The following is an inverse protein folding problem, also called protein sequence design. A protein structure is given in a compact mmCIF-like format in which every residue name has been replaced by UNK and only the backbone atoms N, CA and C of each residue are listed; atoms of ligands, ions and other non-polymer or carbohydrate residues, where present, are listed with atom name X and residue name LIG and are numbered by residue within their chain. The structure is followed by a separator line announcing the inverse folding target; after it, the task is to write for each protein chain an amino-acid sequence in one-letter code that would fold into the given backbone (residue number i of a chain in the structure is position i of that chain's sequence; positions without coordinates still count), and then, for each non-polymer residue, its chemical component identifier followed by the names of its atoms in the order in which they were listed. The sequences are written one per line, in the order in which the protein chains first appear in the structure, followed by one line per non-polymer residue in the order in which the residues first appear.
data_IF_633549201624
#
_entry.id   IF_633549201624
#
_cell.length_a   1.000
_cell.length_b   1.000
_cell.length_c   1.000
_cell.angle_alpha   90.00
_cell.angle_beta   90.00
_cell.angle_gamma   90.00
#
_symmetry.space_group_name_H-M   'P 1'
#
loop_
_entity.id
_entity.type
_entity.pdbx_description
1 polymer ?
#
# COMPACT_ATOMS: atom_id res chain seq x y z
N UNK A 1 -64.07 -58.58 0.81
CA UNK A 1 -64.49 -57.17 1.13
C UNK A 1 -63.43 -56.64 1.62
N UNK A 2 -62.06 -56.23 1.16
CA UNK A 2 -61.55 -54.81 0.40
C UNK A 2 -61.37 -53.62 1.92
N UNK A 3 -60.55 -53.58 2.63
CA UNK A 3 -58.96 -52.61 1.26
C UNK A 3 -57.82 -52.27 1.94
N UNK A 4 -57.49 -52.26 0.92
CA UNK A 4 -56.24 -50.96 1.01
C UNK A 4 -54.76 -51.31 2.07
N UNK A 5 -53.54 -51.66 0.84
CA UNK A 5 -52.25 -51.14 1.29
C UNK A 5 -52.29 -49.49 1.54
N UNK A 6 -50.89 -49.38 1.65
CA UNK A 6 -50.02 -48.32 1.05
C UNK A 6 -48.63 -48.18 1.78
N UNK A 7 -47.78 -48.76 0.66
CA UNK A 7 -46.15 -48.20 1.02
C UNK A 7 -45.55 -47.10 0.79
N UNK A 8 -45.08 -46.34 1.24
CA UNK A 8 -44.48 -44.84 1.37
C UNK A 8 -43.40 -44.84 1.31
N UNK A 9 -42.60 -44.88 -0.48
CA UNK A 9 -41.56 -45.25 -1.09
C UNK A 9 -40.83 -43.70 -0.63
N UNK A 10 -39.96 -43.88 0.01
CA UNK A 10 -38.88 -42.66 -0.53
C UNK A 10 -37.85 -42.05 -1.37
N UNK A 11 -38.76 -41.03 -2.04
CA UNK A 11 -37.46 -40.61 -2.82
C UNK A 11 -36.54 -40.06 -2.23
N UNK A 12 -35.30 -40.14 -2.38
CA UNK A 12 -34.38 -39.91 -2.03
C UNK A 12 -33.64 -38.67 -3.49
N UNK A 13 -34.11 -37.44 -3.42
CA UNK A 13 -34.00 -36.75 -3.96
C UNK A 13 -32.40 -36.20 -4.07
N UNK A 14 -31.34 -36.42 -5.00
CA UNK A 14 -30.20 -36.30 -4.54
C UNK A 14 -29.77 -35.02 -5.47
N UNK A 15 -29.68 -33.91 -3.87
CA UNK A 15 -29.58 -32.55 -4.75
C UNK A 15 -27.88 -32.33 -5.07
N UNK A 16 -28.04 -32.37 -6.48
CA UNK A 16 -26.84 -31.96 -6.67
C UNK A 16 -26.21 -30.53 -6.40
N UNK A 17 -25.27 -30.68 -5.39
CA UNK A 17 -24.51 -29.05 -5.51
C UNK A 17 -24.27 -28.51 -6.59
N UNK A 18 -25.06 -27.96 -7.11
CA UNK A 18 -24.57 -26.57 -7.88
C UNK A 18 -23.60 -25.84 -7.09
N UNK A 19 -21.88 -26.15 -7.89
CA UNK A 19 -21.28 -25.03 -7.62
C UNK A 19 -21.13 -23.74 -8.32
N UNK A 20 -22.26 -22.77 -8.30
CA UNK A 20 -22.16 -21.81 -9.09
C UNK A 20 -20.65 -20.86 -9.08
N UNK A 21 -19.68 -20.75 -9.86
CA UNK A 21 -18.60 -20.52 -10.46
C UNK A 21 -18.97 -18.79 -10.07
N UNK A 22 -19.29 -18.37 -9.43
CA UNK A 22 -19.09 -16.81 -8.88
C UNK A 22 -18.53 -16.50 -9.71
N UNK A 23 -19.02 -15.29 -10.95
CA UNK A 23 -18.68 -14.73 -12.20
C UNK A 23 -16.92 -14.02 -11.28
N UNK A 24 -16.12 -14.21 -12.32
CA UNK A 24 -14.84 -12.89 -11.43
C UNK A 24 -14.71 -11.69 -11.25
N UNK A 25 -14.99 -11.50 -10.14
CA UNK A 25 -14.94 -9.95 -9.99
C UNK A 25 -13.63 -9.04 -10.24
N UNK A 26 -14.54 -8.09 -11.25
CA UNK A 26 -13.35 -7.31 -11.60
C UNK A 26 -13.61 -5.87 -10.55
N UNK A 27 -12.27 -5.75 -10.56
CA UNK A 27 -11.98 -4.40 -10.29
C UNK A 27 -11.39 -3.35 -10.85
N UNK A 28 -11.47 -2.24 -10.17
CA UNK A 28 -11.35 -0.94 -11.10
C UNK A 28 -10.28 -0.11 -10.46
N UNK A 29 -9.76 -0.55 -9.04
CA UNK A 29 -8.26 0.12 -8.53
C UNK A 29 -8.00 -0.56 -7.83
N UNK A 30 -6.96 -0.81 -7.23
CA UNK A 30 -6.27 -1.81 -5.98
C UNK A 30 -6.46 -1.75 -4.58
N UNK A 31 -6.78 -0.49 -4.27
CA UNK A 31 -7.42 0.00 -2.98
C UNK A 31 -8.82 -0.93 -2.45
N UNK A 32 -9.75 -0.55 -3.29
CA UNK A 32 -10.77 -2.05 -3.26
C UNK A 32 -10.69 -3.69 -3.39
N UNK A 33 -9.81 -4.14 -4.45
CA UNK A 33 -9.34 -5.50 -4.00
C UNK A 33 -8.36 -5.63 -2.74
N UNK A 34 -7.66 -4.84 -2.59
CA UNK A 34 -7.22 -4.86 -0.98
C UNK A 34 -7.88 -5.01 0.06
N UNK A 35 -8.89 -4.17 0.06
CA UNK A 35 -9.77 -3.80 1.09
C UNK A 35 -10.57 -4.92 0.76
N UNK A 36 -10.72 -5.52 0.09
CA UNK A 36 -11.86 -6.76 -0.30
C UNK A 36 -10.96 -8.25 0.46
N UNK A 37 -9.98 -8.27 0.64
CA UNK A 37 -9.03 -9.31 1.00
C UNK A 37 -9.27 -9.52 2.39
N UNK A 38 -9.62 -8.42 3.15
CA UNK A 38 -9.45 -8.08 4.64
C UNK A 38 -8.38 -8.52 5.55
N UNK A 39 -8.33 -8.20 6.69
CA UNK A 39 -7.23 -7.97 7.66
C UNK A 39 -6.05 -7.08 7.59
N UNK A 40 -6.40 -5.92 6.43
CA UNK A 40 -5.79 -4.76 6.09
C UNK A 40 -5.10 -3.95 7.58
N UNK A 41 -3.84 -3.96 7.78
CA UNK A 41 -3.01 -3.04 8.62
C UNK A 41 -3.77 -1.92 9.09
N UNK A 42 -3.69 -0.91 7.83
CA UNK A 42 -4.22 0.12 7.73
C UNK A 42 -5.96 0.67 7.27
N UNK A 43 -6.92 1.10 7.53
CA UNK A 43 -8.06 1.71 7.08
C UNK A 43 -8.24 2.56 7.64
N UNK A 44 -9.37 3.51 6.50
CA UNK A 44 -9.74 4.54 5.78
C UNK A 44 -8.82 4.68 5.16
N UNK A 45 -8.84 6.36 5.29
CA UNK A 45 -8.19 7.32 4.14
C UNK A 45 -6.93 7.30 4.75
N UNK A 46 -5.64 7.39 4.29
CA UNK A 46 -4.69 8.67 4.62
C UNK A 46 -4.58 9.91 4.51
N UNK A 47 -3.54 10.45 5.04
CA UNK A 47 -3.53 12.01 5.41
C UNK A 47 -2.22 12.14 4.46
N UNK A 48 -2.68 13.09 3.65
CA UNK A 48 -1.63 13.82 2.80
C UNK A 48 -0.89 14.35 2.97
N UNK A 49 0.49 14.76 3.05
CA UNK A 49 1.54 15.67 3.70
C UNK A 49 1.67 16.85 2.72
N UNK A 50 1.57 17.63 3.71
CA UNK A 50 1.98 19.49 2.59
C UNK A 50 3.91 19.16 2.63
N UNK A 51 4.04 19.71 1.35
CA UNK A 51 5.40 19.99 1.26
C UNK A 51 6.04 21.63 1.27
N UNK A 52 5.97 22.40 2.69
CA UNK A 52 6.67 23.47 2.71
C UNK A 52 8.56 23.73 2.30
N UNK A 53 8.74 24.73 1.12
CA UNK A 53 10.30 24.65 0.80
C UNK A 53 10.36 26.16 1.26
N UNK A 54 11.83 26.26 2.04
CA UNK A 54 12.32 27.59 1.79
C UNK A 54 12.94 28.39 0.75
N UNK A 55 12.98 29.79 0.60
CA UNK A 55 13.48 30.15 -0.56
C UNK A 55 14.59 30.25 -1.08
N UNK A 56 15.58 30.19 -0.06
CA UNK A 56 16.89 30.56 -0.10
C UNK A 56 17.95 30.06 1.40
N UNK A 57 18.99 29.23 1.33
CA UNK A 57 18.87 27.86 0.21
C UNK A 57 17.67 27.23 0.00
N UNK A 58 16.85 26.80 -0.64
CA UNK A 58 15.72 25.96 -0.85
C UNK A 58 16.14 24.60 0.04
N UNK A 59 15.09 24.09 0.90
CA UNK A 59 15.00 23.20 1.53
C UNK A 59 13.52 22.29 1.34
N UNK A 60 13.26 21.49 1.07
CA UNK A 60 11.57 21.16 1.47
C UNK A 60 11.97 19.79 1.79
N UNK A 61 10.72 19.72 2.57
CA UNK A 61 10.28 18.20 3.17
C UNK A 61 8.48 18.12 3.39
N UNK A 62 8.44 16.85 3.52
CA UNK A 62 7.16 16.72 3.39
C UNK A 62 6.36 16.28 4.75
N UNK A 63 5.48 17.33 5.39
CA UNK A 63 5.18 17.23 6.41
C UNK A 63 3.69 17.39 7.32
N UNK A 64 3.12 17.03 8.07
CA UNK A 64 1.63 17.12 8.36
C UNK A 64 1.60 18.86 9.19
N UNK A 65 2.60 19.38 9.64
CA UNK A 65 1.98 20.53 10.56
C UNK A 65 3.75 21.72 10.00
N UNK A 66 3.51 22.38 10.53
CA UNK A 66 4.88 23.58 9.86
C UNK A 66 5.91 23.48 10.90
N UNK A 67 5.52 23.31 11.71
CA UNK A 67 7.01 23.75 13.40
C UNK A 67 8.08 22.68 12.97
N UNK A 68 7.94 21.49 12.60
CA UNK A 68 9.45 20.82 12.14
C UNK A 68 9.99 21.38 11.44
N UNK A 69 9.67 22.14 10.01
CA UNK A 69 10.03 22.86 9.39
C UNK A 69 10.97 24.51 10.11
N UNK A 70 10.24 24.77 10.66
CA UNK A 70 10.91 25.74 11.38
C UNK A 70 11.94 25.69 12.40
N UNK A 71 11.51 24.48 13.07
CA UNK A 71 12.98 23.78 14.07
C UNK A 71 14.19 23.76 13.51
N UNK A 72 13.72 22.68 12.16
CA UNK A 72 14.55 22.29 11.43
C UNK A 72 15.94 23.05 10.64
N UNK A 73 15.17 23.63 10.21
CA UNK A 73 16.18 25.36 9.13
C UNK A 73 15.85 26.40 9.70
N UNK A 74 16.98 27.15 10.12
CA UNK A 74 16.53 28.58 10.38
C UNK A 74 16.41 29.47 9.24
N UNK A 75 15.14 29.29 8.77
CA UNK A 75 14.97 29.88 7.80
C UNK A 75 13.32 31.07 7.70
N UNK A 76 13.92 32.31 7.45
CA UNK A 76 12.14 33.36 7.94
C UNK A 76 11.14 33.22 6.74
N UNK A 77 11.61 32.30 5.90
CA UNK A 77 10.54 32.40 4.52
C UNK A 77 10.32 31.23 4.23
N UNK A 78 9.42 30.45 4.08
CA UNK A 78 8.62 29.35 3.66
C UNK A 78 7.46 29.57 2.92
N UNK A 79 7.61 28.89 1.87
CA UNK A 79 6.46 28.54 0.89
C UNK A 79 5.64 27.14 1.54
N UNK A 80 4.11 27.38 1.34
CA UNK A 80 3.99 26.14 1.24
C UNK A 80 2.59 26.07 0.97
N UNK A 81 2.14 25.53 -0.08
CA UNK A 81 1.25 25.07 -1.20
C UNK A 81 -0.56 25.34 -0.48
N UNK A 82 -0.50 24.96 0.69
CA UNK A 82 -1.81 25.28 1.80
C UNK A 82 -1.73 25.76 2.89
N UNK A 83 -2.51 26.32 3.77
CA UNK A 83 -2.42 26.88 5.35
C UNK A 83 -1.67 25.78 5.82
N UNK A 84 -0.75 25.20 5.57
CA UNK A 84 -0.77 23.94 7.39
C UNK A 84 -0.33 24.65 8.85
N UNK A 85 -1.11 24.17 9.68
CA UNK A 85 -1.11 24.16 11.30
C UNK A 85 -0.01 24.43 11.41
N UNK A 86 1.07 25.37 12.60
CA UNK A 86 1.89 24.94 13.37
C UNK A 86 2.13 23.93 13.85
N UNK A 87 1.13 23.26 14.83
CA UNK A 87 1.01 21.34 14.91
C UNK A 87 0.00 21.15 14.63
N UNK A 88 0.40 19.46 14.82
CA UNK A 88 -1.01 18.54 13.72
C UNK A 88 -1.33 18.58 14.73
N UNK A 89 -2.77 17.67 14.37
CA UNK A 89 -4.59 17.56 15.04
C UNK A 89 -3.89 16.89 16.40
N UNK A 90 -4.87 17.54 17.11
CA UNK A 90 -4.74 16.32 18.83
C UNK A 90 -4.93 15.33 18.70
N UNK A 91 -3.61 14.29 19.17
CA UNK A 91 -3.36 12.79 19.37
C UNK A 91 -2.51 12.39 17.74
N UNK A 92 -2.55 13.39 16.78
CA UNK A 92 -1.29 12.80 15.53
C UNK A 92 -0.55 13.46 15.91
N UNK A 93 1.22 12.57 16.05
CA UNK A 93 2.25 13.34 16.25
C UNK A 93 3.03 13.92 15.24
N UNK A 94 3.95 15.17 15.30
CA UNK A 94 4.18 15.32 13.96
C UNK A 94 5.06 14.12 13.13
N UNK A 95 5.08 14.48 11.66
CA UNK A 95 5.54 13.23 11.08
C UNK A 95 6.07 14.42 9.62
N UNK A 96 7.16 14.08 9.64
CA UNK A 96 8.21 14.79 8.32
C UNK A 96 9.04 14.03 7.93
N UNK A 97 9.09 14.13 6.25
CA UNK A 97 10.05 13.08 5.23
C UNK A 97 10.85 14.04 5.03
N UNK A 98 11.83 14.38 4.85
CA UNK A 98 13.12 14.87 4.69
C UNK A 98 13.90 14.77 3.48
N UNK A 99 13.47 13.16 2.81
CA UNK A 99 14.20 12.52 2.02
C UNK A 99 15.59 11.80 2.48
N UNK A 100 15.90 11.84 3.66
CA UNK A 100 16.88 10.83 4.12
C UNK A 100 16.24 10.28 5.07
N UNK A 101 15.15 10.54 6.06
CA UNK A 101 14.62 9.91 6.52
C UNK A 101 12.97 10.19 6.93
N UNK A 102 12.29 9.33 7.58
CA UNK A 102 10.88 9.46 8.00
C UNK A 102 11.32 9.69 9.49
N UNK A 103 10.50 10.75 10.01
CA UNK A 103 10.71 11.68 11.61
C UNK A 103 9.01 11.11 12.34
N UNK A 104 8.82 10.55 13.21
CA UNK A 104 7.21 10.49 13.50
C UNK A 104 7.33 10.86 14.98
N UNK A 105 6.88 11.67 15.49
CA UNK A 105 7.14 12.69 16.72
C UNK A 105 9.01 12.84 16.81
N UNK A 106 9.05 12.28 18.12
CA UNK A 106 10.59 12.21 18.73
C UNK A 106 11.64 11.23 17.83
N UNK A 107 10.97 10.36 17.17
CA UNK A 107 11.68 9.36 16.78
C UNK A 107 12.08 9.17 15.28
N UNK A 108 13.15 9.14 15.16
CA UNK A 108 13.26 9.46 13.38
C UNK A 108 13.98 7.97 13.01
N UNK A 109 13.44 7.79 11.53
CA UNK A 109 14.13 6.28 10.79
C UNK A 109 14.81 6.80 9.41
N UNK A 110 16.03 6.73 9.63
CA UNK A 110 16.94 7.35 8.19
C UNK A 110 16.70 5.64 7.32
N UNK A 111 16.23 6.29 6.07
CA UNK A 111 16.28 5.64 5.78
C UNK A 111 17.01 4.53 4.93
N UNK A 112 18.82 5.01 5.40
CA UNK A 112 19.84 4.20 5.21
C UNK A 112 19.60 2.71 6.00
N UNK A 113 18.89 2.79 7.40
CA UNK A 113 18.87 1.65 8.18
C UNK A 113 17.69 1.03 7.76
N UNK A 114 16.40 0.99 6.58
CA UNK A 114 15.30 0.19 6.53
C UNK A 114 15.62 -0.96 6.08
N UNK A 115 14.78 -1.80 6.55
CA UNK A 115 14.96 -3.23 5.92
C UNK A 115 14.56 -3.33 4.56
N UNK A 116 15.24 -3.61 3.37
CA UNK A 116 14.55 -3.47 1.94
C UNK A 116 14.13 -4.64 1.66
N UNK A 117 12.61 -4.49 0.94
CA UNK A 117 12.19 -5.58 0.52
C UNK A 117 11.78 -5.23 -1.00
N UNK A 118 12.19 -3.92 -1.64
CA UNK A 118 12.04 -3.73 -2.69
C UNK A 118 12.87 -4.01 -3.71
N UNK A 119 12.89 -4.53 -5.24
CA UNK A 119 13.92 -5.11 -6.27
C UNK A 119 14.94 -4.19 -6.43
N UNK A 120 15.90 -4.74 -6.47
CA UNK A 120 17.20 -4.32 -6.61
C UNK A 120 17.06 -2.33 -7.78
N UNK A 121 16.71 -2.80 -8.22
CA UNK A 121 15.65 -1.82 -9.58
C UNK A 121 15.66 -0.46 -8.77
N UNK A 122 14.94 -0.40 -7.30
CA UNK A 122 14.47 0.57 -6.91
C UNK A 122 15.29 0.71 -5.40
N UNK A 123 15.74 1.82 -5.74
CA UNK A 123 16.78 2.04 -4.55
C UNK A 123 16.04 3.38 -3.74
N UNK A 124 15.37 2.51 -2.74
CA UNK A 124 14.55 2.44 -1.80
C UNK A 124 15.27 2.97 -0.26
N UNK A 125 16.33 2.62 0.08
CA UNK A 125 17.38 3.33 0.63
C UNK A 125 18.17 4.53 0.70
N UNK A 126 18.34 4.65 -0.59
CA UNK A 126 19.31 5.84 -1.23
C UNK A 126 18.02 7.21 -0.56
N UNK A 127 18.72 7.94 -0.35
CA UNK A 127 18.30 9.73 -0.30
C UNK A 127 17.13 9.96 -1.44
N UNK A 128 16.00 10.69 -0.83
CA UNK A 128 14.80 11.10 -1.88
C UNK A 128 15.51 12.69 -2.02
N UNK A 129 15.42 13.60 -3.07
CA UNK A 129 14.99 14.54 -2.51
C UNK A 129 13.62 14.87 -2.76
N UNK A 130 13.52 16.09 -1.71
CA UNK A 130 11.73 15.80 -1.73
C UNK A 130 11.13 16.41 -2.19
N UNK A 131 11.57 17.24 -3.40
CA UNK A 131 11.21 17.68 -4.48
C UNK A 131 10.87 17.04 -5.74
N UNK A 132 11.05 16.13 -5.96
CA UNK A 132 10.75 14.41 -7.03
C UNK A 132 9.64 13.98 -6.30
N UNK A 133 9.07 13.78 -5.46
CA UNK A 133 7.65 13.51 -5.01
C UNK A 133 6.62 13.99 -5.66
N UNK A 134 6.06 13.63 -5.75
CA UNK A 134 4.56 14.45 -6.69
C UNK A 134 3.55 14.52 -5.61
N UNK A 135 3.92 13.21 -4.65
CA UNK A 135 2.88 13.49 -3.09
C UNK A 135 3.61 12.36 -2.16
N UNK A 136 2.85 13.07 -1.13
CA UNK A 136 3.31 12.05 0.70
C UNK A 136 1.72 12.04 0.90
N UNK A 137 1.59 10.84 1.17
CA UNK A 137 0.23 9.96 1.89
C UNK A 137 0.51 9.10 2.68
N UNK A 138 0.25 9.66 4.37
CA UNK A 138 0.13 8.96 5.65
C UNK A 138 -0.60 8.35 6.25
N UNK A 139 -0.43 6.68 6.58
CA UNK A 139 -1.70 5.78 6.96
C UNK A 139 -0.73 5.38 8.96
N UNK A 140 -2.04 5.35 9.25
CA UNK A 140 -1.66 5.05 10.76
C UNK A 140 -2.79 4.40 10.89
N UNK A 141 -2.23 3.02 11.97
CA UNK A 141 -3.14 2.21 13.03
C UNK A 141 -2.07 1.91 14.47
N UNK A 142 -2.64 2.41 15.22
CA UNK A 142 -2.35 2.51 16.99
C UNK A 142 -0.67 3.28 16.60
N UNK A 143 0.35 1.98 17.06
CA UNK A 143 2.01 2.25 16.55
C UNK A 143 2.34 2.25 15.24
N UNK A 144 1.95 1.31 14.19
CA UNK A 144 2.19 1.56 13.14
C UNK A 144 1.90 2.34 12.02
N UNK A 145 2.77 2.83 11.70
CA UNK A 145 2.62 3.98 10.03
C UNK A 145 3.39 3.73 8.91
N UNK A 146 2.26 3.94 7.59
CA UNK A 146 2.82 4.02 6.31
C UNK A 146 2.81 4.87 5.86
N UNK A 147 3.41 5.21 4.58
CA UNK A 147 4.05 5.95 3.94
C UNK A 147 4.10 5.44 2.21
N UNK A 148 2.89 6.44 1.38
CA UNK A 148 2.62 6.23 0.05
C UNK A 148 3.78 7.07 -0.29
N UNK A 149 4.53 7.08 -1.12
CA UNK A 149 5.35 8.35 -1.82
C UNK A 149 5.49 7.77 -3.32
N UNK A 150 4.74 9.51 -4.03
CA UNK A 150 4.49 9.01 -5.77
C UNK A 150 5.43 9.97 -5.96
N UNK A 151 6.48 9.38 -7.13
CA UNK A 151 7.46 10.01 -7.61
C UNK A 151 6.70 11.47 -9.01
N UNK A 152 7.50 12.15 -9.05
CA UNK A 152 6.86 13.17 -10.27
C UNK A 152 7.70 12.27 -11.16
N UNK A 153 6.96 11.23 -12.13
CA UNK A 153 7.24 10.48 -13.03
C UNK A 153 6.38 10.75 -14.35
N UNK A 154 7.15 9.85 -15.60
CA UNK A 154 6.96 9.62 -16.76
C UNK A 154 6.21 8.25 -17.03
N UNK A 155 5.62 8.34 -18.53
CA UNK A 155 5.19 6.79 -18.97
C UNK A 155 5.21 5.88 -17.80
N UNK A 156 5.63 4.84 -17.47
CA UNK A 156 5.14 3.57 -16.61
C UNK A 156 5.25 3.82 -15.32
N UNK A 157 6.33 4.44 -14.60
CA UNK A 157 6.85 4.83 -13.27
C UNK A 157 5.93 4.99 -12.42
N UNK A 158 4.75 5.98 -13.06
CA UNK A 158 3.48 6.74 -12.17
C UNK A 158 2.43 5.49 -11.98
N UNK A 159 2.69 4.75 -12.77
CA UNK A 159 2.15 2.83 -11.97
C UNK A 159 2.29 2.86 -10.58
N UNK A 160 3.94 3.49 -10.02
CA UNK A 160 4.24 2.67 -8.60
C UNK A 160 4.29 3.74 -7.60
N UNK A 161 4.16 3.26 -6.07
CA UNK A 161 4.00 3.79 -5.40
C UNK A 161 5.35 3.24 -4.15
N UNK A 162 6.34 4.34 -3.53
CA UNK A 162 7.02 4.00 -2.82
C UNK A 162 6.55 3.63 -1.22
N UNK A 163 6.92 2.73 -0.58
CA UNK A 163 6.22 2.29 0.45
C UNK A 163 7.09 2.56 1.47
N UNK A 164 7.34 2.74 2.90
CA UNK A 164 7.67 2.63 4.07
C UNK A 164 6.60 2.45 5.02
N UNK A 165 7.30 1.97 5.69
CA UNK A 165 6.51 1.15 7.07
C UNK A 165 7.30 1.07 7.90
N UNK A 166 6.96 2.09 8.97
CA UNK A 166 7.35 1.69 10.51
C UNK A 166 6.16 0.69 11.00
N UNK A 167 6.83 -0.37 11.59
CA UNK A 167 5.65 -0.99 12.02
C UNK A 167 6.90 -1.90 13.39
N UNK A 168 6.52 -2.17 14.91
CA UNK A 168 7.28 -2.72 16.19
C UNK A 168 8.65 -2.18 16.14
N UNK A 169 8.87 -0.92 15.73
CA UNK A 169 10.26 -0.25 15.73
C UNK A 169 11.25 -0.52 15.28
N UNK A 170 10.71 -0.92 13.70
CA UNK A 170 11.73 -1.15 12.83
C UNK A 170 11.41 -0.28 11.20
N UNK A 171 11.97 0.15 10.83
CA UNK A 171 11.31 0.81 9.03
C UNK A 171 11.73 -0.16 8.31
N UNK A 172 10.18 -0.26 7.37
CA UNK A 172 10.73 -1.36 5.95
C UNK A 172 10.31 -0.37 4.88
N UNK A 173 11.55 -0.70 3.74
CA UNK A 173 11.02 -0.61 2.72
C UNK A 173 10.34 -1.25 1.91
N UNK A 174 9.23 -1.60 1.75
CA UNK A 174 8.22 -2.26 0.87
C UNK A 174 8.08 -2.07 -0.18
N UNK A 175 8.57 -3.55 -1.61
CA UNK A 175 8.53 -3.44 -3.10
C UNK A 175 7.22 -2.34 -3.45
N UNK A 176 7.84 -1.44 -4.69
CA UNK A 176 6.39 -0.68 -5.52
C UNK A 176 5.43 -1.38 -5.75
N UNK A 177 4.29 -0.51 -4.97
CA UNK A 177 2.76 -1.56 -5.04
C UNK A 177 2.11 -0.45 -6.00
N UNK A 178 0.76 -0.74 -6.48
CA UNK A 178 -0.41 -0.05 -7.11
C UNK A 178 -1.01 0.57 -5.92
N UNK A 179 -1.78 -0.03 -4.88
CA UNK A 179 -2.06 0.77 -3.91
C UNK A 179 -1.48 0.12 -2.84
N UNK A 180 -0.76 0.86 -1.85
CA UNK A 180 0.09 0.99 -1.23
C UNK A 180 0.29 0.45 0.18
N UNK A 181 -0.30 1.46 1.02
CA UNK A 181 -0.79 1.26 2.55
C UNK A 181 -2.03 0.42 2.98
N UNK A 182 -2.73 0.17 1.64
CA UNK A 182 -4.11 -0.54 2.00
C UNK A 182 -3.61 -1.93 1.67
N UNK A 183 -2.23 -2.25 0.55
CA UNK A 183 -1.93 -4.02 0.63
C UNK A 183 -1.06 -4.52 1.83
N UNK A 184 -0.87 -3.63 2.89
CA UNK A 184 -0.29 -4.08 3.91
C UNK A 184 -1.35 -4.57 5.17
N UNK A 185 -1.22 -6.07 5.54
CA UNK A 185 -2.03 -7.04 6.21
C UNK A 185 -1.53 -7.24 7.61
N UNK A 186 -3.03 -7.04 8.58
CA UNK A 186 -1.90 -8.09 9.79
C UNK A 186 -1.78 -9.36 9.21
N UNK A 187 -0.76 -10.12 10.17
CA UNK A 187 -0.32 -10.99 10.53
C UNK A 187 -0.45 -11.25 11.85
N UNK A 188 -0.17 -13.12 12.27
CA UNK A 188 -0.12 -13.23 13.59
C UNK A 188 1.31 -12.74 14.11
N UNK A 189 1.43 -12.71 15.75
CA UNK A 189 2.44 -12.70 16.37
C UNK A 189 3.49 -11.17 15.88
N UNK A 190 2.16 -10.00 16.25
CA UNK A 190 3.10 -8.77 15.53
C UNK A 190 3.40 -8.89 14.08
N UNK A 191 3.48 -9.47 13.70
CA UNK A 191 3.65 -9.75 12.34
C UNK A 191 2.99 -8.81 10.82
N UNK A 192 3.38 -8.72 10.32
CA UNK A 192 2.67 -8.37 8.61
C UNK A 192 2.61 -8.61 7.71
N UNK A 193 1.93 -8.48 6.19
CA UNK A 193 2.08 -9.12 5.50
C UNK A 193 2.34 -8.04 3.94
N UNK A 194 2.82 -8.33 3.28
CA UNK A 194 2.71 -7.16 1.79
C UNK A 194 2.56 -7.85 0.50
N UNK A 195 2.36 -7.64 -0.13
CA UNK A 195 2.11 -8.16 -1.63
C UNK A 195 3.55 -7.77 -2.50
N UNK A 196 3.91 -8.61 -2.84
CA UNK A 196 5.43 -8.97 -4.30
C UNK A 196 4.97 -9.16 -5.52
N UNK A 197 5.03 -8.15 -6.52
CA UNK A 197 4.73 -7.97 -7.46
C UNK A 197 5.22 -8.21 -8.67
N UNK A 198 4.70 -9.02 -9.63
CA UNK A 198 5.29 -9.38 -10.87
C UNK A 198 4.58 -9.68 -12.04
N UNK A 199 4.60 -9.13 -12.99
CA UNK A 199 4.35 -8.93 -14.18
C UNK A 199 4.08 -10.16 -15.00
N UNK A 200 3.03 -10.95 -15.61
CA UNK A 200 2.85 -11.68 -16.63
C UNK A 200 2.81 -11.28 -17.64
N UNK A 201 2.60 -12.55 -18.94
CA UNK A 201 3.13 -12.21 -19.85
C UNK A 201 4.23 -12.11 -20.95
N UNK A 202 4.27 -12.32 -22.23
CA UNK A 202 5.95 -12.47 -22.81
C UNK A 202 6.34 -10.43 -22.97
N UNK A 203 5.71 -9.66 -23.07
CA UNK A 203 5.84 -8.36 -22.76
C UNK A 203 6.52 -7.25 -21.37
N UNK A 204 6.19 -8.42 -20.09
CA UNK A 204 6.23 -8.23 -19.26
C UNK A 204 5.58 -6.95 -18.96
N UNK A 205 6.54 -5.83 -18.02
CA UNK A 205 6.24 -4.71 -17.83
C UNK A 205 5.43 -3.75 -19.03
N UNK A 206 5.77 -4.22 -20.42
CA UNK A 206 5.39 -3.43 -21.66
C UNK A 206 3.67 -3.00 -22.05
N UNK A 207 3.43 -4.19 -21.68
CA UNK A 207 2.24 -4.66 -22.41
C UNK A 207 1.36 -6.32 -21.52
N UNK A 208 1.33 -5.68 -20.07
CA UNK A 208 1.12 -7.10 -19.55
C UNK A 208 -0.37 -7.94 -19.63
N UNK A 209 0.05 -9.09 -19.36
CA UNK A 209 -1.53 -9.50 -19.70
C UNK A 209 -1.96 -9.80 -17.96
N UNK A 210 -1.01 -9.36 -17.43
CA UNK A 210 -1.52 -9.51 -15.78
C UNK A 210 -0.90 -9.53 -14.48
N UNK A 211 -0.64 -9.86 -13.49
CA UNK A 211 0.13 -9.52 -11.96
C UNK A 211 -0.12 -10.63 -11.69
N UNK A 212 1.01 -11.73 -11.18
CA UNK A 212 1.32 -12.59 -10.27
C UNK A 212 1.50 -11.57 -9.08
N UNK A 213 0.61 -11.58 -7.80
CA UNK A 213 0.84 -10.73 -6.44
C UNK A 213 1.23 -12.07 -5.28
N UNK A 214 2.28 -12.06 -4.75
CA UNK A 214 3.03 -12.90 -4.19
C UNK A 214 2.75 -12.51 -2.42
N UNK A 215 1.77 -12.79 -1.49
CA UNK A 215 1.78 -12.07 -0.10
C UNK A 215 2.76 -12.41 0.77
N UNK A 216 4.09 -12.04 0.98
CA UNK A 216 5.16 -12.73 1.81
C UNK A 216 5.19 -11.82 3.27
N UNK A 217 5.87 -12.58 4.53
CA UNK A 217 5.25 -11.73 5.96
C UNK A 217 6.24 -11.03 5.97
N UNK A 218 6.86 -10.57 7.37
CA UNK A 218 7.46 -9.65 7.69
C UNK A 218 9.13 -9.89 7.21
N UNK A 219 9.20 -11.23 7.25
CA UNK A 219 10.13 -11.85 6.88
C UNK A 219 10.77 -11.73 5.43
N UNK A 220 10.05 -11.19 4.73
CA UNK A 220 9.96 -11.16 3.12
C UNK A 220 10.26 -12.58 2.54
N UNK A 221 10.19 -13.57 3.39
CA UNK A 221 10.44 -15.12 2.79
C UNK A 221 8.92 -15.79 2.70
N UNK A 222 8.32 -15.70 3.58
CA UNK A 222 7.32 -16.75 4.27
C UNK A 222 6.48 -16.05 3.12
N UNK A 223 5.83 -17.11 2.39
CA UNK A 223 4.51 -16.87 1.50
C UNK A 223 3.82 -17.21 2.58
N UNK A 224 2.39 -16.42 2.35
CA UNK A 224 0.75 -16.51 2.47
C UNK A 224 -0.31 -16.63 1.92
N UNK A 225 -0.10 -15.84 0.62
CA UNK A 225 -0.86 -16.40 -0.45
C UNK A 225 -1.08 -15.71 -1.63
N UNK A 226 -1.08 -16.29 -2.79
CA UNK A 226 -0.90 -15.73 -4.15
C UNK A 226 -2.26 -15.40 -4.66
N UNK A 227 -2.26 -14.15 -5.39
CA UNK A 227 -2.90 -14.19 -6.26
C UNK A 227 -2.48 -13.81 -7.66
N UNK A 228 -3.56 -14.06 -8.71
CA UNK A 228 -3.47 -14.06 -9.90
C UNK A 228 -4.34 -13.07 -10.54
N UNK A 229 -4.15 -11.64 -10.96
CA UNK A 229 -4.60 -10.57 -11.44
C UNK A 229 -5.22 -10.90 -12.91
N UNK A 230 -6.17 -10.73 -13.75
CA UNK A 230 -5.59 -10.73 -15.33
C UNK A 230 -6.43 -9.57 -15.86
N UNK A 231 -5.64 -9.15 -16.50
CA UNK A 231 -5.96 -7.37 -17.36
C UNK A 231 -7.02 -7.71 -18.79
N UNK A 232 -8.12 -7.76 -18.05
CA UNK A 232 -8.76 -7.51 -19.67
C UNK A 232 -8.44 -6.82 -20.87
N UNK A 233 -7.89 -5.40 -20.37
CA UNK A 233 -7.09 -4.54 -21.00
C UNK A 233 -5.35 -4.77 -20.93
N UNK A 234 -4.58 -4.92 -21.31
CA UNK A 234 -3.29 -4.88 -21.34
C UNK A 234 -2.61 -3.40 -21.15
N UNK A 235 -3.76 -2.35 -21.39
CA UNK A 235 -2.97 -0.87 -21.38
C UNK A 235 -3.54 0.00 -20.20
N UNK A 236 -4.13 -0.78 -19.47
CA UNK A 236 -5.15 -0.24 -18.10
C UNK A 236 -4.53 -1.67 -17.26
N UNK A 237 -3.83 -1.62 -16.68
CA UNK A 237 -3.29 -2.62 -15.27
C UNK A 237 -4.29 -1.76 -14.43
N UNK A 238 -4.87 -1.28 -14.34
CA UNK A 238 -5.85 -0.66 -12.94
C UNK A 238 -7.40 -1.14 -13.23
N UNK A 239 -7.52 -2.07 -14.29
CA UNK A 239 -8.70 -2.55 -14.16
C UNK A 239 -8.27 -4.41 -14.35
N UNK A 240 -9.11 -5.03 -13.68
CA UNK A 240 -8.29 -6.60 -13.60
C UNK A 240 -9.69 -7.35 -12.75
N UNK A 241 -9.74 -8.96 -13.08
CA UNK A 241 -9.97 -10.04 -12.49
C UNK A 241 -9.15 -10.58 -11.62
N UNK A 242 -9.45 -10.78 -10.51
CA UNK A 242 -8.58 -11.58 -9.61
C UNK A 242 -9.07 -13.08 -9.16
N UNK A 243 -8.25 -13.61 -9.00
CA UNK A 243 -8.11 -14.88 -8.62
C UNK A 243 -7.29 -15.90 -7.69
N UNK A 244 -7.58 -16.23 -6.51
CA UNK A 244 -6.70 -16.62 -5.49
C UNK A 244 -6.04 -17.97 -5.62
N UNK A 245 -5.18 -18.54 -5.85
CA UNK A 245 -4.40 -19.81 -6.05
C UNK A 245 -4.76 -20.36 -4.72
#
# INVERSE_FOLDING_TARGET
MSTLTRYLSLFIGASLSFLAKAAPVQFTDYRAFYESLGSNLFTGPGIELTRPCSESPRHCLWVNAMRPAFERYDQAQWSAPEELALNPPKGIPEIVFDGDALTIGKQRWPLRDASNFAPPAWRTNDPVDPENLASATVWRQGTSTCVEMKYVSSGRGVRYTHVLLVHEQHLYALPPLFASCAGVRRAPQNQFSFPDNSYLGPELENNPLGLKMDYRLSDGKTPVAQYLLHFPDPGNPYVFEAQRQ
#
